data_IF_366571901943
#
_entry.id   IF_366571901943
#
_cell.length_a   1.000
_cell.length_b   1.000
_cell.length_c   1.000
_cell.angle_alpha   90.00
_cell.angle_beta   90.00
_cell.angle_gamma   90.00
#
_symmetry.space_group_name_H-M   'P 1'
#
loop_
_entity.id
_entity.type
_entity.pdbx_description
1 polymer ?
#
# COMPACT_ATOMS: atom_id res chain seq x y z
N UNK A 1 -30.65 -40.64 -74.06
CA UNK A 1 -32.31 -41.03 -74.53
C UNK A 1 -32.75 -40.05 -73.49
N UNK A 2 -32.83 -38.30 -74.18
CA UNK A 2 -34.63 -38.54 -74.11
C UNK A 2 -35.49 -38.60 -73.02
N UNK A 3 -36.03 -37.82 -72.53
CA UNK A 3 -36.84 -36.34 -73.06
C UNK A 3 -37.30 -35.72 -71.57
N UNK A 4 -37.94 -34.71 -71.93
CA UNK A 4 -39.15 -33.17 -72.28
C UNK A 4 -39.91 -33.91 -71.59
N UNK A 5 -40.66 -33.01 -70.74
CA UNK A 5 -41.39 -31.80 -71.33
C UNK A 5 -42.38 -31.00 -69.82
N UNK A 6 -42.57 -30.03 -70.07
CA UNK A 6 -43.68 -28.91 -69.87
C UNK A 6 -44.12 -28.58 -68.73
N UNK A 7 -44.33 -27.24 -68.16
CA UNK A 7 -45.30 -26.35 -68.00
C UNK A 7 -46.39 -26.40 -67.73
N UNK A 8 -46.82 -25.33 -66.99
CA UNK A 8 -47.58 -24.90 -67.08
C UNK A 8 -48.07 -23.94 -65.65
N UNK A 9 -47.67 -22.44 -65.74
CA UNK A 9 -48.76 -21.59 -65.55
C UNK A 9 -49.27 -21.03 -63.99
N UNK A 10 -48.62 -19.40 -63.35
CA UNK A 10 -48.73 -18.77 -62.59
C UNK A 10 -50.57 -18.96 -61.81
N UNK A 11 -51.13 -18.27 -61.65
CA UNK A 11 -50.53 -16.72 -61.20
C UNK A 11 -51.14 -16.55 -59.09
N UNK A 12 -50.38 -15.37 -58.26
CA UNK A 12 -50.88 -15.21 -57.07
C UNK A 12 -49.82 -14.19 -56.12
N UNK A 13 -50.36 -13.48 -56.08
CA UNK A 13 -49.43 -11.98 -55.39
C UNK A 13 -50.45 -12.17 -54.50
N UNK A 14 -48.98 -11.79 -52.84
CA UNK A 14 -49.41 -10.78 -51.95
C UNK A 14 -48.64 -10.49 -51.36
N UNK A 15 -48.08 -9.27 -51.16
CA UNK A 15 -48.30 -8.33 -50.08
C UNK A 15 -46.62 -8.23 -49.55
N UNK A 16 -45.56 -7.60 -50.04
CA UNK A 16 -44.26 -7.45 -49.02
C UNK A 16 -44.99 -6.42 -47.89
N UNK A 17 -44.53 -7.11 -46.52
CA UNK A 17 -45.51 -6.39 -45.03
C UNK A 17 -43.85 -5.31 -44.46
N UNK A 18 -43.20 -4.81 -44.83
CA UNK A 18 -42.01 -3.72 -44.72
C UNK A 18 -42.05 -4.38 -42.96
N UNK A 19 -40.94 -5.02 -43.33
CA UNK A 19 -40.38 -4.92 -41.61
C UNK A 19 -39.81 -3.57 -41.06
N UNK A 20 -40.33 -2.76 -40.60
CA UNK A 20 -39.45 -1.53 -39.46
C UNK A 20 -38.21 -1.99 -39.10
N UNK A 21 -37.57 -1.12 -39.43
CA UNK A 21 -35.86 -1.25 -38.88
C UNK A 21 -36.22 -0.82 -37.03
N UNK A 22 -35.76 -2.23 -36.31
CA UNK A 22 -35.65 -2.32 -35.64
C UNK A 22 -34.70 -1.46 -34.64
N UNK A 23 -34.44 -0.24 -34.20
CA UNK A 23 -33.84 0.59 -33.77
C UNK A 23 -32.74 -0.17 -32.86
N UNK A 24 -31.64 -0.34 -33.03
CA UNK A 24 -30.81 -0.72 -31.93
C UNK A 24 -30.75 -0.10 -30.83
N UNK A 25 -30.42 -0.50 -29.69
CA UNK A 25 -30.48 0.59 -28.76
C UNK A 25 -29.28 1.23 -28.90
N UNK A 26 -28.56 2.57 -29.10
CA UNK A 26 -27.52 3.28 -28.50
C UNK A 26 -27.01 2.98 -27.29
N UNK A 27 -25.75 2.36 -27.35
CA UNK A 27 -24.71 2.38 -26.74
C UNK A 27 -25.02 3.48 -25.83
N UNK A 28 -24.92 3.93 -24.25
CA UNK A 28 -25.13 5.06 -23.86
C UNK A 28 -23.38 4.86 -23.91
N UNK A 29 -22.19 6.04 -24.42
CA UNK A 29 -21.16 6.54 -24.68
C UNK A 29 -21.01 6.62 -23.29
N UNK A 30 -19.84 6.14 -23.22
CA UNK A 30 -18.81 6.05 -21.42
C UNK A 30 -18.68 7.48 -21.65
N UNK A 31 -19.84 7.93 -20.30
CA UNK A 31 -19.96 8.59 -19.17
C UNK A 31 -17.88 9.15 -18.57
N UNK A 32 -17.42 10.20 -19.01
CA UNK A 32 -16.28 10.70 -19.11
C UNK A 32 -16.29 11.10 -17.51
N UNK A 33 -15.38 10.30 -16.90
CA UNK A 33 -15.50 10.92 -15.37
C UNK A 33 -14.57 11.72 -15.37
N UNK A 34 -14.84 12.29 -13.80
CA UNK A 34 -14.48 13.30 -13.55
C UNK A 34 -12.85 13.26 -13.44
N UNK A 35 -11.90 14.64 -13.77
CA UNK A 35 -10.51 14.94 -13.37
C UNK A 35 -10.39 14.14 -12.33
N UNK A 36 -10.61 14.49 -11.45
CA UNK A 36 -10.38 13.93 -9.92
C UNK A 36 -10.22 12.11 -9.60
N UNK A 37 -11.48 11.69 -10.16
CA UNK A 37 -11.85 10.28 -10.00
C UNK A 37 -10.74 10.11 -11.07
N UNK A 38 -10.44 9.99 -12.54
CA UNK A 38 -9.46 9.63 -13.42
C UNK A 38 -8.38 9.75 -12.77
N UNK A 39 -7.31 10.75 -12.15
CA UNK A 39 -6.33 11.06 -11.72
C UNK A 39 -6.47 10.00 -10.40
N UNK A 40 -6.98 9.49 -9.44
CA UNK A 40 -7.40 8.64 -8.41
C UNK A 40 -6.74 7.32 -8.74
N UNK A 41 -7.88 7.14 -10.00
CA UNK A 41 -7.95 5.63 -10.71
C UNK A 41 -5.86 5.50 -11.20
N UNK A 42 -5.66 6.46 -11.88
CA UNK A 42 -4.55 5.86 -12.47
C UNK A 42 -3.23 6.18 -11.62
N UNK A 43 -3.69 6.70 -10.01
CA UNK A 43 -2.70 6.68 -8.97
C UNK A 43 -2.58 5.33 -8.47
N UNK A 44 -4.20 4.59 -8.70
CA UNK A 44 -4.08 3.57 -7.92
C UNK A 44 -3.46 1.94 -9.07
N UNK A 45 -3.77 2.17 -10.18
CA UNK A 45 -3.05 1.18 -11.33
C UNK A 45 -1.85 1.38 -11.27
N UNK A 46 -1.10 2.96 -11.05
CA UNK A 46 0.09 3.50 -11.28
C UNK A 46 0.98 2.37 -10.00
N UNK A 47 0.21 2.35 -9.03
CA UNK A 47 0.70 1.76 -7.57
C UNK A 47 1.36 0.54 -7.63
N UNK A 48 0.08 -0.25 -8.10
CA UNK A 48 0.31 -1.39 -8.61
C UNK A 48 0.99 -1.86 -9.21
N UNK A 49 1.13 -1.24 -10.39
CA UNK A 49 2.49 -1.32 -11.55
C UNK A 49 4.10 -1.24 -10.96
N UNK A 50 3.98 -0.65 -10.58
CA UNK A 50 5.17 0.18 -10.03
C UNK A 50 5.71 -1.14 -8.27
N UNK A 51 4.88 -1.48 -7.83
CA UNK A 51 5.24 -2.17 -6.65
C UNK A 51 5.18 -3.81 -7.58
N UNK A 52 4.94 -3.78 -8.54
CA UNK A 52 5.27 -5.39 -9.48
C UNK A 52 6.28 -4.97 -10.66
N UNK A 53 6.63 -3.80 -10.70
CA UNK A 53 7.73 -3.89 -11.82
C UNK A 53 8.61 -2.93 -11.45
N UNK A 54 9.03 -1.95 -10.78
CA UNK A 54 9.89 -1.25 -9.49
C UNK A 54 9.77 -0.50 -10.66
N UNK A 55 10.27 1.34 -9.99
CA UNK A 55 10.41 2.81 -10.41
C UNK A 55 10.34 3.06 -11.21
N UNK A 56 11.47 2.41 -12.21
CA UNK A 56 12.05 2.23 -13.34
C UNK A 56 11.68 2.05 -14.62
N UNK A 57 10.50 2.08 -14.40
CA UNK A 57 9.51 2.06 -16.04
C UNK A 57 9.11 2.29 -16.79
N UNK A 58 9.25 2.21 -18.16
CA UNK A 58 8.89 3.49 -19.16
C UNK A 58 7.68 3.50 -19.00
N UNK A 59 7.60 4.87 -19.38
CA UNK A 59 6.30 5.81 -19.00
C UNK A 59 4.83 5.16 -20.03
N UNK A 60 5.29 4.68 -21.12
CA UNK A 60 4.46 3.75 -22.20
C UNK A 60 3.51 2.69 -21.09
N UNK A 61 4.49 1.83 -21.03
CA UNK A 61 4.08 0.74 -19.62
C UNK A 61 2.97 1.22 -18.63
N UNK A 62 3.28 2.12 -18.20
CA UNK A 62 2.97 2.64 -17.39
C UNK A 62 1.43 2.89 -17.81
N UNK A 63 1.15 3.65 -19.03
CA UNK A 63 0.16 4.48 -19.31
C UNK A 63 -0.64 3.02 -19.50
N UNK A 64 0.09 2.13 -20.33
CA UNK A 64 -1.13 1.39 -20.98
C UNK A 64 -1.40 0.20 -19.96
N UNK A 65 -0.91 0.26 -18.72
CA UNK A 65 -1.06 -0.56 -17.71
C UNK A 65 -2.21 0.36 -16.33
N UNK A 66 -2.40 1.28 -16.80
CA UNK A 66 -3.57 1.91 -15.89
C UNK A 66 -4.70 2.56 -17.41
N UNK A 67 -4.62 1.92 -18.65
CA UNK A 67 -5.46 1.96 -19.11
C UNK A 67 -6.04 3.33 -20.18
N UNK A 68 -4.72 4.62 -20.34
CA UNK A 68 -4.44 5.47 -20.50
C UNK A 68 -4.07 5.83 -21.75
N UNK A 69 -4.00 6.56 -22.48
CA UNK A 69 -2.68 7.67 -23.34
C UNK A 69 -1.81 8.10 -22.49
N UNK A 70 -0.42 7.74 -23.55
CA UNK A 70 0.51 8.68 -22.65
C UNK A 70 0.41 9.97 -22.27
N UNK A 71 -0.70 11.18 -23.53
CA UNK A 71 -0.97 11.93 -23.63
C UNK A 71 -1.48 12.21 -22.18
N UNK A 72 -2.74 11.52 -21.87
CA UNK A 72 -3.24 11.46 -20.49
C UNK A 72 -2.56 11.50 -19.58
N UNK A 73 -1.41 10.57 -19.57
CA UNK A 73 -1.09 10.31 -18.09
C UNK A 73 -0.30 11.76 -18.06
N UNK A 74 0.24 12.53 -19.13
CA UNK A 74 0.86 13.53 -19.25
C UNK A 74 0.46 14.94 -18.41
N UNK A 75 -0.82 14.62 -18.86
CA UNK A 75 -1.94 15.65 -18.46
C UNK A 75 -2.32 15.58 -17.58
N UNK A 76 -2.43 14.38 -16.47
CA UNK A 76 -2.41 14.02 -14.87
C UNK A 76 -1.26 14.37 -14.36
N UNK A 77 -0.11 14.35 -14.39
CA UNK A 77 1.07 14.33 -14.05
C UNK A 77 2.23 14.71 -14.94
N UNK A 78 2.73 16.11 -14.95
CA UNK A 78 3.53 16.43 -15.84
C UNK A 78 5.18 15.84 -16.11
N UNK A 79 5.33 15.12 -15.03
CA UNK A 79 6.90 13.71 -15.13
C UNK A 79 6.55 12.93 -14.66
N UNK A 80 7.38 11.74 -14.88
CA UNK A 80 7.36 10.38 -13.92
C UNK A 80 7.48 10.35 -12.59
N UNK A 81 8.60 11.26 -12.44
CA UNK A 81 8.90 11.97 -11.35
C UNK A 81 7.67 12.26 -9.83
N UNK A 82 6.69 13.34 -11.14
CA UNK A 82 5.62 14.03 -10.13
C UNK A 82 4.42 12.70 -10.26
N UNK A 83 4.71 11.59 -10.99
CA UNK A 83 3.46 10.78 -10.44
C UNK A 83 4.15 9.43 -9.75
N UNK A 84 5.53 9.35 -9.26
CA UNK A 84 6.39 8.75 -8.54
C UNK A 84 5.75 9.23 -7.02
N UNK A 85 6.05 10.19 -6.77
CA UNK A 85 5.49 11.01 -5.19
C UNK A 85 4.35 11.58 -5.46
N UNK A 86 3.28 11.74 -6.20
CA UNK A 86 1.70 11.41 -5.69
C UNK A 86 1.44 10.11 -5.59
N UNK A 87 1.99 8.84 -6.14
CA UNK A 87 1.87 7.48 -5.32
C UNK A 87 2.38 7.47 -4.16
N UNK A 88 3.56 8.06 -4.01
CA UNK A 88 4.08 7.51 -2.69
C UNK A 88 3.70 8.57 -1.79
N UNK A 89 2.86 9.37 -1.28
CA UNK A 89 2.42 10.27 -0.91
C UNK A 89 1.44 9.72 -0.57
N UNK A 90 0.25 9.38 -1.47
CA UNK A 90 -0.40 8.75 -1.27
C UNK A 90 -1.11 7.07 -0.21
N UNK A 91 0.17 6.13 -1.11
CA UNK A 91 0.48 4.99 -1.01
C UNK A 91 1.32 4.71 0.77
N UNK A 92 2.36 5.37 0.88
CA UNK A 92 3.30 5.44 2.27
C UNK A 92 3.07 6.42 3.16
N UNK A 93 2.86 7.94 2.78
CA UNK A 93 2.72 8.98 3.83
C UNK A 93 1.35 8.82 4.16
N UNK A 94 0.04 8.47 3.25
CA UNK A 94 -1.09 8.66 3.66
C UNK A 94 -2.16 7.84 4.59
N UNK A 95 -1.06 6.72 4.50
CA UNK A 95 -1.72 5.63 5.10
C UNK A 95 -1.00 5.11 6.93
N UNK A 96 -0.28 6.43 6.87
CA UNK A 96 0.44 6.96 8.14
C UNK A 96 -1.31 7.29 9.01
N UNK A 97 -1.36 6.47 10.50
CA UNK A 97 -2.30 7.21 11.31
C UNK A 97 -1.20 7.84 12.27
N UNK A 98 -1.97 9.32 12.57
CA UNK A 98 -1.77 10.26 13.84
C UNK A 98 -2.19 9.62 15.30
N UNK A 99 -3.37 8.54 15.14
CA UNK A 99 -3.36 8.27 16.53
C UNK A 99 -3.07 7.66 17.19
N UNK A 100 -1.87 6.30 16.15
CA UNK A 100 -0.91 5.69 16.89
C UNK A 100 0.04 6.08 17.82
N UNK A 101 0.18 7.81 17.53
CA UNK A 101 1.25 8.17 18.86
C UNK A 101 0.31 8.45 19.74
N UNK A 102 -1.17 8.73 20.02
CA UNK A 102 -2.15 9.06 20.83
C UNK A 102 -2.04 7.70 21.85
N UNK A 103 -2.07 6.48 20.94
CA UNK A 103 -2.62 5.49 21.82
C UNK A 103 -0.95 4.78 22.48
N UNK A 104 0.09 5.32 21.57
CA UNK A 104 1.12 4.47 22.12
C UNK A 104 1.73 5.43 23.83
N UNK A 105 0.83 6.69 23.51
CA UNK A 105 1.40 7.63 25.08
C UNK A 105 -0.03 7.50 25.88
N UNK A 106 -0.86 6.96 26.01
CA UNK A 106 -2.31 6.70 26.52
C UNK A 106 -1.72 5.74 27.88
N UNK A 107 -1.09 6.26 29.18
CA UNK A 107 -0.75 5.77 29.94
C UNK A 107 -1.64 4.73 31.62
N UNK A 108 -2.93 5.07 30.46
CA UNK A 108 -4.01 4.58 31.31
C UNK A 108 -3.97 2.85 30.88
N UNK A 109 -3.55 2.55 29.84
CA UNK A 109 -3.23 1.17 29.22
C UNK A 109 -2.06 0.55 29.39
N UNK A 110 -1.85 -0.07 30.31
CA UNK A 110 -0.66 -1.19 30.19
C UNK A 110 0.18 -0.90 28.93
N UNK A 111 1.73 -1.04 28.78
CA UNK A 111 2.71 -1.00 27.97
C UNK A 111 2.72 -1.66 26.88
N UNK A 112 2.66 -2.88 27.30
CA UNK A 112 2.58 -4.30 26.53
C UNK A 112 1.46 -4.52 25.66
N UNK A 113 0.00 -4.02 26.16
CA UNK A 113 -1.43 -3.94 25.07
C UNK A 113 -0.84 -3.04 24.36
N UNK A 114 -0.39 -2.04 24.79
CA UNK A 114 0.09 -0.16 23.64
C UNK A 114 0.63 -1.26 22.24
N UNK A 115 1.62 -1.52 22.89
CA UNK A 115 2.73 -1.96 22.03
C UNK A 115 2.04 -2.92 20.83
N UNK A 116 1.10 -3.83 21.50
CA UNK A 116 0.56 -4.87 20.56
C UNK A 116 -0.79 -4.44 20.01
N UNK A 117 -1.27 -3.36 20.56
CA UNK A 117 -2.44 -2.86 19.36
C UNK A 117 -1.98 -2.06 18.46
N UNK A 118 -0.56 -1.30 18.59
CA UNK A 118 -0.13 -0.33 17.82
C UNK A 118 0.67 -1.50 16.67
N UNK A 119 1.26 -2.46 17.01
CA UNK A 119 1.91 -3.26 16.16
C UNK A 119 0.96 -4.40 14.90
N UNK A 120 -0.43 -4.00 15.86
CA UNK A 120 -1.16 -5.22 15.01
C UNK A 120 -1.74 -4.05 13.75
N UNK A 121 -1.76 -2.96 13.78
CA UNK A 121 -3.04 -2.13 12.93
C UNK A 121 -1.56 -1.51 12.33
N UNK A 122 -0.56 -1.46 12.75
CA UNK A 122 0.74 -1.01 11.96
C UNK A 122 1.17 -2.26 10.77
N UNK A 123 1.35 -3.42 11.19
CA UNK A 123 1.19 -4.47 10.43
C UNK A 123 0.49 -4.93 9.32
N UNK A 124 -1.11 -4.77 9.69
CA UNK A 124 -2.15 -4.81 8.92
C UNK A 124 -2.14 -3.45 8.14
N UNK A 125 -2.07 -2.40 8.47
CA UNK A 125 -1.89 -1.24 7.20
C UNK A 125 -0.86 -1.00 6.61
N UNK A 126 0.25 -1.49 7.04
CA UNK A 126 1.51 -1.05 6.21
C UNK A 126 2.25 -1.62 5.59
N UNK A 127 2.69 -2.32 6.43
CA UNK A 127 2.78 -3.89 5.87
C UNK A 127 2.32 -4.81 4.94
N UNK A 128 2.07 -4.01 3.97
CA UNK A 128 0.99 -4.71 2.96
C UNK A 128 2.28 -5.01 1.61
N UNK A 129 2.08 -6.56 0.79
CA UNK A 129 3.24 -6.43 -0.29
C UNK A 129 3.49 -5.32 -1.27
N UNK A 130 1.89 -4.72 -1.26
CA UNK A 130 2.57 -3.35 -2.09
C UNK A 130 3.24 -2.22 -1.48
N UNK A 131 2.42 -1.97 -0.35
CA UNK A 131 3.43 -0.92 0.28
C UNK A 131 5.11 -0.96 0.39
N UNK A 132 5.81 -2.62 1.00
CA UNK A 132 7.00 -3.16 1.33
C UNK A 132 7.46 -3.03 -0.12
N UNK A 133 7.11 -3.14 -1.26
CA UNK A 133 7.74 -3.40 -2.84
C UNK A 133 7.96 -1.82 -3.01
N UNK A 134 7.08 -0.99 -2.91
CA UNK A 134 7.28 0.67 -2.99
C UNK A 134 8.05 1.68 -2.31
N UNK A 135 7.90 1.26 -0.60
CA UNK A 135 8.97 1.58 0.01
C UNK A 135 10.41 1.01 -0.09
N UNK A 136 10.82 -0.12 -0.06
CA UNK A 136 11.91 -0.86 -0.68
C UNK A 136 12.35 -0.04 -2.09
N UNK A 137 11.93 -0.38 -2.77
CA UNK A 137 12.00 0.54 -4.44
C UNK A 137 12.46 1.74 -4.52
N UNK A 138 11.88 2.71 -3.72
CA UNK A 138 11.93 3.73 -3.19
C UNK A 138 13.42 4.30 -2.69
N UNK A 139 13.77 3.29 -1.63
CA UNK A 139 15.10 3.21 -1.20
C UNK A 139 16.23 2.87 -2.23
N UNK A 140 16.10 1.96 -2.82
CA UNK A 140 16.96 1.36 -3.46
C UNK A 140 17.15 2.50 -4.85
N UNK A 141 16.24 3.01 -5.23
CA UNK A 141 16.64 4.50 -6.44
C UNK A 141 17.28 5.89 -5.80
N UNK A 142 17.59 5.29 -4.62
CA UNK A 142 18.35 6.79 -4.24
C UNK A 142 17.10 7.66 -4.42
N UNK A 143 15.90 8.01 -3.78
CA UNK A 143 14.94 8.78 -3.34
C UNK A 143 14.58 9.22 -2.60
N UNK A 144 14.84 10.49 -2.46
CA UNK A 144 14.69 10.65 -0.77
C UNK A 144 13.62 10.76 -0.12
N UNK A 145 12.58 10.00 -0.80
CA UNK A 145 11.08 9.85 0.23
C UNK A 145 11.44 8.67 0.90
N UNK A 146 11.77 8.14 0.70
CA UNK A 146 11.72 6.92 2.23
C UNK A 146 12.98 7.24 3.11
N UNK A 147 14.25 7.84 3.29
CA UNK A 147 14.43 8.65 4.62
C UNK A 147 13.88 9.37 5.17
N UNK A 148 13.28 10.28 4.25
CA UNK A 148 12.42 11.56 4.62
C UNK A 148 11.01 10.82 5.95
N UNK A 149 10.59 9.96 4.92
CA UNK A 149 9.20 9.26 5.75
C UNK A 149 9.99 8.25 7.53
N UNK A 150 11.10 7.60 7.34
CA UNK A 150 11.88 7.20 8.52
C UNK A 150 12.42 8.28 9.24
N UNK A 151 12.99 8.89 8.76
CA UNK A 151 13.20 10.44 9.80
C UNK A 151 12.05 10.99 10.53
N UNK A 152 11.43 11.52 9.62
CA UNK A 152 9.93 12.05 10.03
C UNK A 152 9.11 11.17 11.34
N UNK A 153 8.74 10.36 10.92
CA UNK A 153 7.58 9.11 11.44
C UNK A 153 7.92 8.20 11.71
N UNK A 154 8.75 7.29 11.47
CA UNK A 154 9.46 5.86 12.36
C UNK A 154 10.16 6.47 13.28
N UNK A 155 11.34 7.33 13.38
CA UNK A 155 12.12 7.87 14.29
C UNK A 155 11.42 8.33 15.39
N UNK A 156 10.37 9.04 15.28
CA UNK A 156 9.53 9.96 16.32
C UNK A 156 8.88 8.44 17.24
N UNK A 157 7.96 7.75 16.64
CA UNK A 157 7.56 6.44 17.00
C UNK A 157 8.16 5.50 17.74
N UNK A 158 9.37 5.50 17.80
CA UNK A 158 10.78 4.49 18.06
C UNK A 158 10.90 5.46 19.22
N UNK A 159 10.73 7.23 19.41
CA UNK A 159 11.06 8.05 20.65
C UNK A 159 9.88 7.80 21.67
N UNK A 160 9.03 7.64 20.69
CA UNK A 160 7.37 7.42 22.13
C UNK A 160 7.65 5.85 22.51
N UNK A 161 8.22 4.71 21.60
CA UNK A 161 8.20 3.71 22.40
C UNK A 161 8.74 3.33 23.39
N UNK A 162 10.13 3.76 23.37
CA UNK A 162 11.33 3.97 23.98
C UNK A 162 11.05 4.98 25.15
N UNK A 163 10.37 5.92 24.82
CA UNK A 163 9.87 6.45 26.66
C UNK A 163 8.95 6.05 26.92
N UNK A 164 8.00 5.83 26.99
CA UNK A 164 7.07 5.43 27.37
C UNK A 164 7.05 3.48 27.67
N UNK A 165 8.01 2.92 27.42
CA UNK A 165 8.68 1.59 27.94
C UNK A 165 9.49 2.10 29.13
N UNK A 166 9.76 3.25 29.30
CA UNK A 166 11.44 3.52 29.92
C UNK A 166 10.16 3.84 31.31
N UNK A 167 9.52 4.66 31.04
CA UNK A 167 8.09 5.38 32.19
C UNK A 167 7.67 4.13 33.05
N UNK A 168 7.41 2.93 32.51
CA UNK A 168 6.12 2.10 32.55
C UNK A 168 6.94 1.12 33.23
N UNK A 169 8.79 0.51 33.34
CA UNK A 169 9.58 -0.53 33.52
C UNK A 169 10.38 0.63 34.99
N UNK A 170 10.02 2.12 35.00
CA UNK A 170 10.64 2.60 36.28
C UNK A 170 12.20 2.92 35.63
N UNK A 171 12.78 2.91 34.64
CA UNK A 171 13.87 3.45 34.00
C UNK A 171 13.99 4.88 33.63
N UNK A 172 14.99 4.87 33.10
CA UNK A 172 15.52 5.94 32.33
C UNK A 172 15.62 6.22 31.11
N UNK A 173 15.41 6.98 30.34
CA UNK A 173 15.32 7.55 28.78
C UNK A 173 16.80 7.55 28.68
N UNK A 174 17.50 6.95 27.15
CA UNK A 174 18.73 7.19 27.12
C UNK A 174 19.03 8.55 26.28
N UNK A 175 20.22 9.11 27.32
CA UNK A 175 20.57 10.49 26.96
C UNK A 175 21.15 10.88 25.51
N UNK A 176 21.73 9.69 24.53
CA UNK A 176 21.95 9.82 23.37
C UNK A 176 20.85 9.58 22.23
N UNK A 177 20.46 10.43 21.80
CA UNK A 177 19.75 9.81 20.70
C UNK A 177 19.58 8.76 19.73
N UNK A 178 20.76 8.68 19.39
CA UNK A 178 21.29 6.99 18.55
C UNK A 178 20.91 6.05 19.35
N UNK A 179 21.61 5.98 20.94
CA UNK A 179 20.91 4.92 20.96
C UNK A 179 19.89 4.76 21.46
N UNK A 180 19.42 5.87 21.78
CA UNK A 180 17.37 5.87 22.27
C UNK A 180 16.65 5.03 20.12
N UNK A 181 17.27 5.87 19.22
CA UNK A 181 17.04 4.77 18.45
C UNK A 181 17.13 3.73 18.05
N UNK A 182 18.25 3.17 18.33
CA UNK A 182 18.82 1.82 18.39
C UNK A 182 17.76 0.64 19.20
N UNK A 183 17.76 0.81 20.47
CA UNK A 183 16.71 0.50 21.17
C UNK A 183 15.34 0.31 20.90
N UNK A 184 14.75 1.09 20.25
CA UNK A 184 13.21 0.97 19.50
C UNK A 184 13.64 0.26 18.65
N UNK A 185 14.63 0.56 17.49
CA UNK A 185 14.54 -1.06 16.43
C UNK A 185 14.58 -2.08 17.03
N UNK A 186 15.39 -2.42 17.84
CA UNK A 186 14.83 -4.05 18.25
C UNK A 186 13.88 -4.32 18.32
N UNK A 187 13.07 -3.93 18.52
CA UNK A 187 11.24 -4.19 18.29
C UNK A 187 10.69 -4.31 16.85
N UNK A 188 10.81 -2.53 16.66
CA UNK A 188 10.29 -2.29 15.66
C UNK A 188 10.90 -3.12 13.58
N UNK A 189 12.08 -3.20 14.40
CA UNK A 189 12.92 -4.19 13.23
C UNK A 189 12.41 -5.87 13.15
N UNK A 190 12.11 -6.31 14.19
CA UNK A 190 11.94 -7.26 14.50
C UNK A 190 10.65 -7.62 13.47
N UNK A 191 9.10 -6.70 13.65
CA UNK A 191 8.16 -6.73 13.63
C UNK A 191 8.19 -6.24 12.04
N UNK A 192 8.60 -5.13 12.17
CA UNK A 192 8.66 -4.92 10.29
C UNK A 192 9.59 -6.10 9.41
N UNK A 193 9.92 -6.80 10.00
CA UNK A 193 11.04 -8.26 9.13
C UNK A 193 10.12 -8.93 8.94
N UNK A 194 9.06 -9.39 10.06
CA UNK A 194 7.63 -10.77 9.99
C UNK A 194 7.39 -10.81 8.19
N UNK A 195 7.13 -9.20 7.94
CA UNK A 195 6.16 -9.87 6.40
C UNK A 195 7.72 -9.31 5.14
N UNK A 196 8.75 -8.65 5.52
CA UNK A 196 9.46 -9.01 4.73
C UNK A 196 9.94 -10.45 4.36
N UNK A 197 10.29 -11.15 5.37
CA UNK A 197 9.95 -12.48 4.91
C UNK A 197 9.36 -13.42 4.40
N UNK A 198 8.23 -12.65 4.86
CA UNK A 198 6.68 -13.94 4.65
C UNK A 198 6.69 -13.45 2.56
N UNK A 199 6.54 -12.28 2.43
CA UNK A 199 5.58 -11.29 1.29
C UNK A 199 7.02 -10.89 0.19
N UNK A 200 8.14 -11.02 0.71
CA UNK A 200 9.27 -10.53 -0.27
C UNK A 200 10.36 -11.53 -0.69
N UNK A 201 10.62 -12.73 1.27
CA UNK A 201 11.73 -13.79 0.53
C UNK A 201 10.41 -14.97 0.78
N UNK A 202 9.22 -14.73 0.21
CA UNK A 202 8.40 -16.34 0.43
C UNK A 202 8.47 -17.61 1.35
N UNK A 203 8.57 -16.71 2.43
CA UNK A 203 8.90 -17.93 3.44
C UNK A 203 8.04 -18.10 4.13
N UNK A 204 6.93 -19.51 3.80
CA UNK A 204 5.66 -19.58 4.48
C UNK A 204 5.87 -20.10 6.02
N UNK A 205 5.95 -19.00 6.27
CA UNK A 205 5.39 -19.72 8.09
C UNK A 205 4.16 -19.19 8.17
N UNK A 206 3.45 -20.33 9.00
CA UNK A 206 1.83 -20.87 8.86
C UNK A 206 1.81 -19.68 10.59
N UNK A 207 2.75 -19.57 11.72
CA UNK A 207 2.17 -18.99 12.71
C UNK A 207 1.67 -17.71 12.68
N UNK A 208 0.56 -17.84 12.89
CA UNK A 208 -0.13 -16.59 12.96
C UNK A 208 0.55 -15.00 13.36
N UNK A 209 0.40 -14.08 12.61
CA UNK A 209 1.34 -12.48 13.07
C UNK A 209 0.85 -12.20 14.35
N UNK A 210 -0.44 -12.27 14.97
CA UNK A 210 -0.62 -11.83 16.19
C UNK A 210 0.29 -12.53 17.16
N UNK A 211 0.40 -13.79 16.92
CA UNK A 211 0.92 -14.65 17.91
C UNK A 211 2.56 -14.31 17.76
N UNK A 212 3.49 -13.85 16.46
CA UNK A 212 4.75 -13.41 16.31
C UNK A 212 4.55 -12.15 16.80
N UNK A 213 3.77 -11.53 16.68
CA UNK A 213 3.91 -9.74 17.14
C UNK A 213 4.32 -9.75 18.44
N UNK A 214 3.32 -10.56 19.15
CA UNK A 214 2.81 -10.51 20.57
C UNK A 214 4.47 -11.28 21.31
N UNK A 215 4.71 -12.31 20.60
CA UNK A 215 6.00 -13.04 21.02
C UNK A 215 7.15 -11.71 20.98
N UNK A 216 7.53 -10.97 19.68
CA UNK A 216 8.27 -9.71 19.97
C UNK A 216 8.18 -8.89 21.04
N UNK A 217 7.23 -8.37 20.80
CA UNK A 217 6.86 -7.27 22.17
C UNK A 217 7.05 -7.92 23.25
N UNK A 218 6.76 -8.83 23.84
CA UNK A 218 7.52 -10.02 25.04
C UNK A 218 8.62 -9.70 25.05
N UNK A 219 9.70 -10.45 24.30
CA UNK A 219 11.08 -10.64 24.14
C UNK A 219 11.82 -9.24 24.44
N UNK A 220 11.00 -7.96 23.55
CA UNK A 220 11.47 -6.73 23.91
C UNK A 220 11.39 -6.10 25.52
N UNK A 221 10.32 -6.62 25.75
CA UNK A 221 9.90 -5.95 27.56
C UNK A 221 11.23 -6.63 28.63
N UNK A 222 10.69 -8.07 27.89
CA UNK A 222 11.95 -8.42 28.84
C UNK A 222 13.06 -8.74 29.28
N UNK A 223 14.03 -7.98 27.89
CA UNK A 223 15.26 -7.61 27.58
C UNK A 223 15.64 -6.20 27.57
N UNK A 224 14.98 -5.20 27.24
CA UNK A 224 15.01 -3.80 26.75
C UNK A 224 15.30 -3.01 28.69
N UNK A 225 14.84 -3.45 29.74
CA UNK A 225 15.47 -2.67 31.02
C UNK A 225 16.83 -2.92 31.15
N UNK A 226 17.65 -3.70 30.67
CA UNK A 226 19.14 -4.04 30.61
C UNK A 226 19.40 -3.32 29.61
N UNK A 227 18.74 -2.41 29.01
CA UNK A 227 19.54 -1.81 27.82
C UNK A 227 19.29 -0.22 28.05
N UNK A 228 18.27 -0.08 29.26
CA UNK A 228 17.89 1.43 29.99
C UNK A 228 18.35 1.65 31.14
N UNK A 229 19.05 3.11 31.25
CA UNK A 229 19.63 3.59 32.72
C UNK A 229 18.37 3.36 33.39
N UNK A 230 19.63 3.65 34.88
CA UNK A 230 18.60 3.53 35.92
C UNK A 230 18.09 4.82 36.18
N UNK A 231 17.17 4.82 36.57
CA UNK A 231 16.66 6.43 37.03
C UNK A 231 17.50 6.98 37.76
N UNK A 232 18.05 8.22 37.87
CA UNK A 232 19.17 9.04 38.66
C UNK A 232 18.75 9.49 40.25
N UNK A 233 18.55 8.48 40.95
CA UNK A 233 18.27 8.88 42.76
C UNK A 233 17.49 7.32 42.86
N UNK A 234 18.19 6.19 42.83
CA UNK A 234 17.36 4.98 43.24
C UNK A 234 18.90 4.25 43.76
#
# INVERSE_FOLDING_TARGET
MKAKLRDVAEPGGKTAAGRAPVKRPMKKAPQRLPRAERQARVLEKAAEYFAEHGLNAQTRAIADACGVSQRLLYSLFPSKAALIDEVYKREIVGTFKAMWFVQLKDRSVPIESRLNTFYRDYYDTLLTRQWLRLFLYSSLEDLQMAPTYTNAVVTHALEIIVTETAHELGRGVPADPAHLTEVGWLLHGAVSHIEIRRRIYSNDNTTPSDAVIAMHVRAFLTSVPALLPALDGS
#
